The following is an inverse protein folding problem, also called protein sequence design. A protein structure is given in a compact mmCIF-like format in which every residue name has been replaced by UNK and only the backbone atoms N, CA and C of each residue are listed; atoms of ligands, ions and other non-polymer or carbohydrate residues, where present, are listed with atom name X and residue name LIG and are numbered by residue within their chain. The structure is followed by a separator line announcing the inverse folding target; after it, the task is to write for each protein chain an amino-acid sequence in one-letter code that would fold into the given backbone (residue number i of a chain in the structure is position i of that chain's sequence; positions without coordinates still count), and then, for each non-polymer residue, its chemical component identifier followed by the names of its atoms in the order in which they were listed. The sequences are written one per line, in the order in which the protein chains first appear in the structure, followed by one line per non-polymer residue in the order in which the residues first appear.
data_IF_844261687970
#
_entry.id   IF_844261687970
#
_cell.length_a   1.000
_cell.length_b   1.000
_cell.length_c   1.000
_cell.angle_alpha   90.00
_cell.angle_beta   90.00
_cell.angle_gamma   90.00
#
_symmetry.space_group_name_H-M   'P 1'
#
loop_
_entity.id
_entity.type
_entity.pdbx_description
1 polymer ?
#
# COMPACT_ATOMS: atom_id res chain seq x y z
N UNK A 1 25.76 25.04 -64.23
CA UNK A 1 24.40 24.06 -63.56
C UNK A 1 24.82 22.83 -63.29
N UNK A 2 24.44 22.21 -61.99
CA UNK A 2 24.90 21.17 -61.55
C UNK A 2 23.98 21.34 -60.27
N UNK A 3 22.99 20.44 -59.80
CA UNK A 3 21.74 20.47 -58.83
C UNK A 3 22.22 19.69 -57.64
N UNK A 4 22.49 19.94 -56.36
CA UNK A 4 22.32 19.17 -55.01
C UNK A 4 21.43 18.37 -54.93
N UNK A 5 21.31 17.06 -54.93
CA UNK A 5 20.06 16.15 -54.68
C UNK A 5 20.59 15.31 -53.53
N UNK A 6 19.30 16.19 -52.73
CA UNK A 6 19.18 15.80 -51.19
C UNK A 6 18.52 14.51 -51.10
N UNK A 7 19.53 13.91 -49.75
CA UNK A 7 18.76 12.53 -49.85
C UNK A 7 17.52 12.62 -48.28
N UNK A 8 16.69 12.30 -48.58
CA UNK A 8 15.97 12.40 -47.76
C UNK A 8 16.00 10.39 -46.83
N UNK A 9 16.43 10.43 -45.60
CA UNK A 9 16.40 9.36 -44.86
C UNK A 9 15.05 9.40 -44.12
N UNK A 10 13.95 8.08 -44.98
CA UNK A 10 13.36 7.66 -44.06
C UNK A 10 13.57 6.75 -42.90
N UNK A 11 12.93 6.51 -41.87
CA UNK A 11 12.91 6.34 -40.78
C UNK A 11 11.47 4.95 -40.85
N UNK A 12 12.38 3.77 -41.25
CA UNK A 12 10.89 2.87 -41.32
C UNK A 12 10.61 2.53 -39.87
N UNK A 13 9.23 2.39 -39.36
CA UNK A 13 8.56 2.21 -38.11
C UNK A 13 8.87 0.85 -37.93
N UNK A 14 9.26 0.08 -36.85
CA UNK A 14 9.25 -1.43 -36.79
C UNK A 14 7.18 -2.01 -36.88
N UNK A 15 7.11 -2.65 -37.97
CA UNK A 15 6.03 -3.30 -37.84
C UNK A 15 5.08 -3.59 -36.89
N UNK A 16 3.89 -3.45 -36.50
CA UNK A 16 3.26 -3.75 -34.91
C UNK A 16 3.12 -5.39 -34.75
N UNK A 17 3.65 -6.12 -33.84
CA UNK A 17 3.13 -7.50 -33.90
C UNK A 17 2.24 -7.83 -33.56
N UNK A 18 1.13 -7.99 -34.72
CA UNK A 18 0.16 -8.89 -34.50
C UNK A 18 0.01 -10.23 -34.21
N UNK A 19 -0.11 -10.42 -32.72
CA UNK A 19 0.18 -11.71 -32.41
C UNK A 19 -1.41 -12.16 -32.45
N UNK A 20 -1.50 -13.15 -33.55
CA UNK A 20 -2.98 -13.79 -33.39
C UNK A 20 -3.31 -14.72 -32.33
N UNK A 21 -4.43 -14.11 -31.31
CA UNK A 21 -4.66 -14.94 -30.01
C UNK A 21 -5.29 -15.92 -31.04
N UNK A 22 -4.59 -17.03 -30.43
CA UNK A 22 -5.39 -18.57 -31.07
C UNK A 22 -6.85 -18.31 -29.57
N UNK A 23 -7.90 -18.10 -30.07
CA UNK A 23 -9.11 -18.53 -29.19
C UNK A 23 -8.50 -18.42 -27.60
N UNK A 24 -8.47 -16.99 -26.93
CA UNK A 24 -7.86 -16.51 -25.88
C UNK A 24 -9.06 -16.79 -24.71
N UNK A 25 -9.40 -17.55 -24.22
CA UNK A 25 -10.54 -17.56 -23.23
C UNK A 25 -10.35 -16.61 -21.97
N UNK A 26 -10.72 -15.46 -22.16
CA UNK A 26 -10.11 -14.00 -21.41
C UNK A 26 -10.94 -14.82 -19.68
N UNK A 27 -10.14 -15.00 -18.90
CA UNK A 27 -10.51 -15.08 -17.69
C UNK A 27 -11.76 -14.35 -16.92
N UNK A 28 -12.80 -15.10 -16.43
CA UNK A 28 -13.76 -14.33 -16.34
C UNK A 28 -13.45 -12.79 -15.20
N UNK A 29 -14.39 -11.54 -15.95
CA UNK A 29 -14.07 -10.48 -14.79
C UNK A 29 -14.27 -10.35 -13.52
N UNK A 30 -14.93 -11.63 -12.63
CA UNK A 30 -15.93 -11.87 -11.80
C UNK A 30 -15.78 -13.02 -10.85
N UNK A 31 -14.59 -11.82 -9.29
CA UNK A 31 -14.28 -12.86 -8.36
C UNK A 31 -16.12 -12.36 -7.29
N UNK A 32 -16.80 -13.62 -7.26
CA UNK A 32 -18.21 -13.25 -6.44
C UNK A 32 -17.45 -13.50 -4.99
N UNK A 33 -18.01 -12.48 -4.39
CA UNK A 33 -17.78 -12.39 -2.71
C UNK A 33 -18.98 -11.96 -2.06
N UNK A 34 -19.82 -12.68 -1.43
CA UNK A 34 -20.86 -12.29 -0.46
C UNK A 34 -20.48 -11.25 0.15
N UNK A 35 -21.37 -10.30 0.56
CA UNK A 35 -21.88 -9.40 1.84
C UNK A 35 -23.59 -9.13 1.88
N UNK A 36 -23.92 -9.20 3.13
CA UNK A 36 -25.09 -8.89 3.47
C UNK A 36 -26.01 -8.49 3.11
N UNK A 37 -27.46 -8.99 3.16
CA UNK A 37 -28.37 -8.95 2.14
C UNK A 37 -28.59 -7.55 1.47
N UNK A 38 -28.53 -7.41 0.55
CA UNK A 38 -29.09 -6.76 -0.52
C UNK A 38 -28.70 -5.50 -1.27
N UNK A 39 -27.44 -5.42 -1.20
CA UNK A 39 -26.33 -4.30 -1.76
C UNK A 39 -25.06 -5.04 -2.01
N UNK A 40 -24.76 -5.97 -3.59
CA UNK A 40 -23.70 -5.67 -4.15
C UNK A 40 -23.02 -4.89 -5.19
N UNK A 41 -21.69 -3.93 -4.49
CA UNK A 41 -21.05 -4.09 -5.12
C UNK A 41 -19.89 -4.64 -6.08
N UNK A 42 -19.88 -4.36 -6.89
CA UNK A 42 -18.65 -5.54 -7.25
C UNK A 42 -17.57 -4.83 -7.87
N UNK A 43 -16.19 -4.95 -7.55
CA UNK A 43 -15.23 -4.13 -7.63
C UNK A 43 -15.02 -4.68 -8.69
N UNK A 44 -14.41 -4.40 -9.93
CA UNK A 44 -13.08 -5.22 -10.84
C UNK A 44 -12.34 -5.79 -10.22
N UNK A 45 -12.14 -7.12 -10.90
CA UNK A 45 -11.44 -8.05 -10.92
C UNK A 45 -9.76 -7.18 -10.65
N UNK A 46 -9.45 -6.55 -11.21
CA UNK A 46 -8.29 -5.76 -11.69
C UNK A 46 -7.62 -5.07 -10.14
N UNK A 47 -8.67 -4.54 -9.44
CA UNK A 47 -8.65 -4.22 -7.82
C UNK A 47 -8.39 -5.41 -7.09
N UNK A 48 -9.04 -6.34 -7.03
CA UNK A 48 -8.50 -7.64 -5.91
C UNK A 48 -7.17 -8.07 -6.70
N UNK A 49 -6.54 -8.44 -7.10
CA UNK A 49 -5.03 -8.84 -8.57
C UNK A 49 -4.49 -7.53 -7.97
N UNK A 50 -5.01 -6.39 -7.76
CA UNK A 50 -4.05 -5.15 -7.62
C UNK A 50 -3.90 -4.87 -5.94
N UNK A 51 -4.68 -5.51 -5.23
CA UNK A 51 -4.37 -5.11 -3.76
C UNK A 51 -3.63 -6.42 -3.25
N UNK A 52 -4.09 -7.30 -4.21
CA UNK A 52 -2.89 -8.68 -3.77
C UNK A 52 -1.13 -8.30 -4.16
N UNK A 53 -1.22 -8.15 -5.10
CA UNK A 53 0.25 -7.04 -5.52
C UNK A 53 0.86 -6.14 -4.54
N UNK A 54 0.04 -5.14 -4.04
CA UNK A 54 0.07 -4.33 -2.80
C UNK A 54 0.36 -4.55 -1.83
N UNK A 55 -0.57 -5.41 -1.30
CA UNK A 55 -0.15 -6.46 -0.18
C UNK A 55 1.37 -7.68 -0.12
N UNK A 56 1.54 -8.54 -0.73
CA UNK A 56 2.85 -8.70 -1.29
C UNK A 56 4.26 -7.80 -1.15
N UNK A 57 3.97 -6.51 -1.67
CA UNK A 57 4.93 -5.91 -1.52
C UNK A 57 5.09 -4.90 -0.21
N UNK A 58 3.90 -4.96 0.90
CA UNK A 58 4.37 -4.09 1.81
C UNK A 58 4.65 -4.83 2.56
N UNK A 59 4.09 -6.53 2.90
CA UNK A 59 4.48 -7.47 3.61
C UNK A 59 6.01 -7.44 3.23
N UNK A 60 6.50 -7.94 2.11
CA UNK A 60 8.39 -7.91 2.00
C UNK A 60 9.02 -6.43 2.44
N UNK A 61 8.23 -5.68 2.27
CA UNK A 61 8.61 -4.34 2.22
C UNK A 61 9.11 -4.22 4.28
N UNK A 62 7.87 -4.79 5.06
CA UNK A 62 8.13 -5.23 6.18
C UNK A 62 8.97 -5.61 6.55
N UNK A 63 9.30 -6.96 5.79
CA UNK A 63 10.11 -8.24 6.19
C UNK A 63 11.55 -7.76 5.74
N UNK A 64 12.17 -6.14 5.25
CA UNK A 64 13.30 -5.87 5.05
C UNK A 64 13.61 -5.10 6.28
N UNK A 65 12.66 -4.47 6.67
CA UNK A 65 12.86 -3.50 7.78
C UNK A 65 13.17 -4.30 9.11
N UNK A 66 13.19 -5.80 9.36
CA UNK A 66 13.81 -6.47 10.52
C UNK A 66 15.43 -7.07 10.07
N UNK A 67 15.52 -6.81 8.40
CA UNK A 67 16.92 -7.44 7.77
C UNK A 67 17.64 -6.24 7.78
N UNK A 68 17.67 -5.52 8.26
CA UNK A 68 18.35 -3.90 8.38
C UNK A 68 19.93 -4.51 8.81
N UNK A 69 20.83 -3.80 8.37
CA UNK A 69 21.62 -3.80 9.95
C UNK A 69 21.13 -2.06 10.39
N UNK A 70 22.27 -2.29 11.60
CA UNK A 70 22.61 -1.31 12.30
C UNK A 70 23.02 -0.33 11.62
N UNK A 71 22.57 0.96 12.12
CA UNK A 71 22.68 2.21 11.33
C UNK A 71 22.86 2.31 9.83
N UNK A 72 21.72 1.89 9.45
CA UNK A 72 21.22 1.49 7.91
C UNK A 72 21.19 3.03 7.29
N UNK A 73 21.03 4.20 8.52
CA UNK A 73 20.45 5.20 7.75
C UNK A 73 21.83 6.01 8.29
N UNK A 74 22.97 5.59 8.55
CA UNK A 74 24.18 6.33 8.87
C UNK A 74 24.16 7.56 10.63
N UNK A 75 22.84 7.48 11.31
CA UNK A 75 22.51 8.60 12.19
C UNK A 75 22.21 7.21 13.74
N UNK A 76 22.34 6.21 13.55
CA UNK A 76 22.39 4.76 14.76
C UNK A 76 20.78 4.37 14.31
N UNK A 77 20.51 4.48 13.29
CA UNK A 77 19.13 3.80 13.01
C UNK A 77 19.17 1.85 12.99
N UNK A 78 18.28 1.76 14.01
CA UNK A 78 18.26 0.22 14.27
C UNK A 78 17.12 -0.09 12.82
N UNK A 79 17.21 -1.50 12.95
CA UNK A 79 16.16 -2.30 12.16
C UNK A 79 15.07 -2.21 12.94
N UNK A 80 14.10 -2.70 12.18
CA UNK A 80 13.06 -2.69 12.86
C UNK A 80 12.69 -3.85 14.46
N UNK A 81 11.79 -3.53 15.20
CA UNK A 81 12.12 -4.79 16.36
C UNK A 81 11.47 -5.66 16.58
N UNK A 82 11.37 -6.55 16.84
CA UNK A 82 10.42 -7.67 16.79
C UNK A 82 8.68 -7.37 17.39
N UNK A 83 9.09 -6.74 18.11
CA UNK A 83 7.63 -6.39 18.51
C UNK A 83 6.53 -5.04 17.44
N UNK A 84 7.38 -4.18 17.27
CA UNK A 84 6.90 -3.21 16.13
C UNK A 84 6.79 -4.28 14.92
N UNK A 85 7.26 -4.67 14.64
CA UNK A 85 7.03 -5.88 13.23
C UNK A 85 5.89 -6.48 13.28
N UNK A 86 5.94 -7.28 13.97
CA UNK A 86 4.97 -8.50 14.86
C UNK A 86 3.31 -7.67 14.51
N UNK A 87 3.08 -6.63 15.44
CA UNK A 87 2.24 -5.58 15.55
C UNK A 87 1.73 -5.01 14.25
N UNK A 88 2.76 -4.41 12.93
CA UNK A 88 2.70 -3.71 11.93
C UNK A 88 1.81 -4.95 10.79
N UNK A 89 2.52 -6.00 11.03
CA UNK A 89 2.36 -7.52 10.51
C UNK A 89 0.91 -7.85 10.65
N UNK A 90 0.57 -7.96 11.88
CA UNK A 90 -0.72 -8.11 12.45
C UNK A 90 -2.19 -7.43 11.91
N UNK A 91 -1.62 -6.31 12.16
CA UNK A 91 -2.35 -5.06 11.64
C UNK A 91 -2.81 -5.01 10.32
N UNK A 92 -1.80 -5.04 9.33
CA UNK A 92 -1.99 -5.63 7.87
C UNK A 92 -2.96 -6.39 7.63
N UNK A 93 -2.41 -7.17 8.20
CA UNK A 93 -3.47 -8.62 8.12
C UNK A 93 -4.85 -8.54 8.11
N UNK A 94 -5.77 -7.64 9.42
CA UNK A 94 -6.89 -7.09 9.25
C UNK A 94 -7.60 -6.02 8.97
N UNK A 95 -6.71 -5.53 7.91
CA UNK A 95 -7.48 -4.29 7.41
C UNK A 95 -7.87 -5.26 5.91
N UNK A 96 -9.30 -4.62 6.09
CA UNK A 96 -10.09 -5.60 4.65
C UNK A 96 -9.82 -4.83 3.71
N UNK A 97 -10.12 -5.64 2.44
CA UNK A 97 -9.94 -5.25 1.29
C UNK A 97 -10.35 -4.05 0.77
N UNK A 98 -11.58 -3.13 1.38
CA UNK A 98 -12.21 -1.89 1.25
C UNK A 98 -11.48 -0.83 1.14
N UNK A 99 -9.97 -0.92 2.15
CA UNK A 99 -9.77 0.10 2.24
C UNK A 99 -8.41 0.32 1.69
N UNK A 100 -7.60 0.83 0.84
CA UNK A 100 -6.36 0.94 0.24
C UNK A 100 -5.36 0.58 1.43
N UNK A 101 -4.35 0.11 0.95
CA UNK A 101 -3.16 -0.40 1.35
C UNK A 101 -2.35 0.67 2.06
N UNK A 102 -1.99 0.74 3.53
CA UNK A 102 -0.36 1.83 3.69
C UNK A 102 0.45 1.89 2.76
N UNK A 103 1.18 2.91 2.78
CA UNK A 103 3.03 2.80 2.66
C UNK A 103 3.34 2.65 4.17
N UNK A 104 4.44 2.13 4.23
CA UNK A 104 4.93 1.67 5.71
C UNK A 104 6.23 2.48 5.54
N UNK A 105 7.00 2.95 7.11
CA UNK A 105 8.34 3.66 7.12
C UNK A 105 9.01 3.17 8.12
N UNK A 106 9.82 3.38 8.52
CA UNK A 106 10.85 2.47 9.45
C UNK A 106 11.33 4.06 10.14
N UNK A 107 10.96 4.03 11.89
CA UNK A 107 11.71 5.24 12.02
C UNK A 107 13.48 4.61 12.80
N UNK A 108 14.56 5.88 12.89
CA UNK A 108 15.27 5.51 13.26
C UNK A 108 15.59 4.52 14.99
N UNK A 109 14.46 4.43 15.47
CA UNK A 109 14.33 3.56 16.68
C UNK A 109 13.92 2.28 16.58
N UNK A 110 13.70 2.00 15.38
CA UNK A 110 13.31 0.83 15.15
C UNK A 110 11.54 0.35 15.24
N UNK A 111 11.29 1.59 15.03
CA UNK A 111 9.62 2.00 15.12
C UNK A 111 9.02 1.52 13.76
N UNK A 112 7.86 0.77 13.66
CA UNK A 112 7.33 0.57 11.92
C UNK A 112 5.96 1.49 12.39
N UNK A 113 5.74 2.34 11.11
CA UNK A 113 4.64 3.22 10.56
C UNK A 113 3.84 3.01 9.40
N UNK A 114 2.57 2.81 9.40
CA UNK A 114 1.93 2.72 8.29
C UNK A 114 0.87 4.44 7.88
N UNK A 115 1.36 4.69 6.87
CA UNK A 115 0.56 5.63 6.52
C UNK A 115 -0.57 5.65 5.75
N UNK A 116 -1.18 6.93 5.51
CA UNK A 116 -2.02 6.68 3.72
C UNK A 116 -2.04 8.47 3.73
N UNK A 117 -1.91 8.58 2.80
CA UNK A 117 -2.32 10.60 2.29
C UNK A 117 -2.62 10.70 1.09
N UNK A 118 -3.93 11.56 1.02
CA UNK A 118 -4.73 11.53 -0.06
C UNK A 118 -5.19 13.00 -0.14
N UNK A 119 -5.41 13.88 -1.69
CA UNK A 119 -5.83 15.25 -1.06
C UNK A 119 -6.02 16.22 0.37
N UNK A 120 -4.49 16.42 0.80
CA UNK A 120 -4.55 16.84 1.76
C UNK A 120 -4.76 16.63 3.16
N UNK A 121 -5.24 15.04 3.25
CA UNK A 121 -5.41 14.28 4.29
C UNK A 121 -4.22 13.10 4.50
N UNK A 122 -3.81 13.26 5.66
CA UNK A 122 -2.80 12.17 6.14
C UNK A 122 -3.36 11.40 7.53
N UNK A 123 -3.31 10.16 7.42
CA UNK A 123 -3.28 9.08 8.77
C UNK A 123 -2.21 8.48 8.69
N UNK A 124 -1.62 8.54 9.81
CA UNK A 124 -0.54 7.52 10.60
C UNK A 124 -1.24 6.74 11.78
N UNK A 125 -0.91 5.35 11.49
CA UNK A 125 -0.25 4.54 12.69
C UNK A 125 1.22 4.21 13.37
N UNK A 126 1.26 4.16 14.00
CA UNK A 126 2.19 3.64 14.63
C UNK A 126 2.53 2.41 15.85
N UNK A 127 3.71 1.78 15.53
CA UNK A 127 4.03 0.81 16.13
C UNK A 127 5.01 0.43 16.88
N UNK A 128 4.97 1.23 18.43
CA UNK A 128 6.06 1.13 19.74
C UNK A 128 6.80 -0.58 19.70
N UNK A 129 6.15 -1.84 19.59
CA UNK A 129 6.16 -2.69 20.12
C UNK A 129 6.30 -3.63 21.68
N UNK A 130 5.75 -2.67 22.05
CA UNK A 130 5.37 -3.14 23.39
C UNK A 130 3.47 -3.36 23.16
N UNK A 131 2.58 -4.10 22.18
CA UNK A 131 1.68 -4.63 21.85
C UNK A 131 0.71 -3.23 22.18
N UNK A 132 1.19 -2.14 22.06
CA UNK A 132 0.08 -0.90 21.92
C UNK A 132 0.36 -0.54 20.40
N UNK A 133 -0.56 0.74 20.05
CA UNK A 133 -0.11 1.48 18.89
C UNK A 133 -0.92 2.92 19.24
N UNK A 134 -0.84 3.96 18.55
CA UNK A 134 -1.29 5.19 18.55
C UNK A 134 -1.22 5.61 17.08
N UNK A 135 -2.14 6.67 16.70
CA UNK A 135 -2.39 7.35 15.15
C UNK A 135 -2.63 8.23 15.43
N UNK A 136 -2.00 9.04 14.17
CA UNK A 136 -2.21 11.07 13.76
C UNK A 136 -2.96 11.26 12.49
N UNK A 137 -4.39 11.78 12.43
CA UNK A 137 -4.98 12.11 11.64
C UNK A 137 -4.59 13.50 11.31
N UNK A 138 -4.65 14.27 10.06
CA UNK A 138 -4.75 15.23 9.71
C UNK A 138 -4.92 15.46 8.52
N UNK A 139 -5.84 16.37 8.36
CA UNK A 139 -6.43 17.13 7.30
C UNK A 139 -6.86 18.95 7.10
N UNK A 140 -7.38 19.39 6.50
CA UNK A 140 -7.24 21.24 6.35
C UNK A 140 -8.09 21.72 7.34
N UNK A 141 -8.99 20.82 8.31
CA UNK A 141 -9.47 21.38 9.49
C UNK A 141 -9.85 20.77 10.69
N UNK A 142 -8.88 19.54 10.92
CA UNK A 142 -8.14 18.50 11.97
C UNK A 142 -6.92 18.43 11.59
N UNK A 143 -6.83 18.38 13.14
CA UNK A 143 -5.74 17.65 13.52
C UNK A 143 -5.70 16.82 14.97
N UNK A 144 -5.72 15.02 14.90
CA UNK A 144 -5.92 14.41 16.17
C UNK A 144 -4.85 13.73 16.22
N UNK A 145 -4.65 13.19 17.25
CA UNK A 145 -3.56 12.41 17.98
C UNK A 145 -4.13 11.73 19.05
N UNK A 146 -4.12 10.00 18.99
CA UNK A 146 -4.81 8.97 19.66
C UNK A 146 -4.10 9.02 21.04
N UNK A 147 -4.52 9.08 21.94
CA UNK A 147 -3.29 8.55 23.19
C UNK A 147 -2.81 6.95 22.49
N UNK A 148 -1.99 6.46 23.19
CA UNK A 148 -1.73 4.69 23.30
C UNK A 148 -2.47 3.52 23.55
N UNK A 149 -2.88 3.13 22.25
CA UNK A 149 -4.51 2.25 22.57
C UNK A 149 -3.44 0.95 22.62
N UNK A 150 -4.28 0.12 23.60
CA UNK A 150 -3.99 -1.65 23.10
C UNK A 150 -4.48 -2.08 22.28
N UNK A 151 -3.19 -2.98 21.18
CA UNK A 151 -3.43 -3.34 20.27
C UNK A 151 -4.24 -4.83 20.73
N UNK A 152 -5.74 -4.67 20.23
CA UNK A 152 -6.39 -5.78 21.14
C UNK A 152 -6.27 -6.96 19.63
N UNK A 153 -6.20 -7.75 19.24
CA UNK A 153 -6.17 -9.12 18.49
C UNK A 153 -7.46 -9.05 17.65
N UNK A 154 -8.93 -8.46 18.24
CA UNK A 154 -10.01 -8.59 17.93
C UNK A 154 -10.61 -7.28 17.14
N UNK A 155 -10.58 -6.02 17.00
CA UNK A 155 -11.32 -5.40 16.73
C UNK A 155 -10.17 -3.84 16.35
N UNK A 156 -10.16 -3.22 15.54
CA UNK A 156 -9.48 -1.91 15.00
C UNK A 156 -10.01 -0.68 15.88
N UNK A 157 -9.73 0.46 16.63
CA UNK A 157 -10.38 1.34 17.05
C UNK A 157 -11.62 1.73 15.79
N UNK A 158 -12.60 2.14 16.63
CA UNK A 158 -13.57 2.73 16.02
C UNK A 158 -13.60 4.43 15.35
N UNK A 159 -12.67 4.99 16.24
CA UNK A 159 -12.02 6.54 15.85
C UNK A 159 -11.34 6.48 15.15
N UNK A 160 -9.75 5.60 14.83
CA UNK A 160 -8.76 5.06 13.68
C UNK A 160 -10.15 4.63 12.51
N UNK A 161 -10.91 3.83 12.52
CA UNK A 161 -11.35 3.47 11.27
C UNK A 161 -12.82 4.66 10.69
N UNK A 162 -12.76 5.71 12.06
CA UNK A 162 -13.45 6.40 11.13
C UNK A 162 -12.75 6.87 10.41
N UNK A 163 -11.49 7.91 10.48
CA UNK A 163 -10.54 8.44 10.12
C UNK A 163 -9.90 8.08 8.47
N UNK A 164 -9.48 6.72 8.70
CA UNK A 164 -9.44 5.78 7.67
C UNK A 164 -10.67 5.90 5.97
N UNK A 165 -11.77 6.04 6.96
CA UNK A 165 -12.75 6.18 5.71
C UNK A 165 -12.89 7.61 5.25
N UNK A 166 -12.17 8.40 5.78
CA UNK A 166 -12.25 9.99 5.15
C UNK A 166 -10.94 10.51 4.19
N UNK A 167 -9.61 9.42 4.24
CA UNK A 167 -9.07 9.36 3.22
C UNK A 167 -9.31 9.16 2.40
#
# INVERSE_FOLDING_TARGET
MGAVAERSSTIEQPKAFLVESNQAQWPSTHAQVTIAPGRMRMLPPTHAKSWEYAMARLTEKLFMYRGLDEDWDGYGGQPATYGSFSNAMEFVQKLTKRFELPASMLAGDGEISLFWKRNGSYLEISFPGDNSYHFIYKDSNEVFASPDLSFDTYQLDSQFIGYLARI
#
